data_IF_756408932671
#
_entry.id   IF_756408932671
#
_cell.length_a   1.000
_cell.length_b   1.000
_cell.length_c   1.000
_cell.angle_alpha   90.00
_cell.angle_beta   90.00
_cell.angle_gamma   90.00
#
_symmetry.space_group_name_H-M   'P 1'
#
loop_
_entity.id
_entity.type
_entity.pdbx_description
1 polymer ?
#
# COMPACT_ATOMS: atom_id res chain seq x y z
N UNK A 1 -8.88 -20.96 -2.50
CA UNK A 1 -9.99 -19.39 -2.30
C UNK A 1 -9.89 -18.65 -2.71
N UNK A 2 -11.06 -17.92 -3.63
CA UNK A 2 -10.84 -16.93 -4.38
C UNK A 2 -10.74 -15.44 -3.00
N UNK A 3 -10.38 -14.68 -3.07
CA UNK A 3 -10.26 -13.42 -1.98
C UNK A 3 -10.47 -12.20 -2.30
N UNK A 4 -10.19 -12.10 -3.80
CA UNK A 4 -10.22 -10.67 -4.68
C UNK A 4 -11.02 -10.93 -5.58
N UNK A 5 -11.57 -9.87 -6.51
CA UNK A 5 -12.15 -9.90 -7.92
C UNK A 5 -12.39 -8.72 -8.32
N UNK A 6 -12.05 -8.21 -9.77
CA UNK A 6 -12.44 -7.27 -9.87
C UNK A 6 -13.52 -7.85 -11.50
N UNK A 7 -14.61 -7.35 -11.52
CA UNK A 7 -15.54 -7.25 -12.79
C UNK A 7 -15.85 -6.35 -13.84
N UNK A 8 -15.52 -5.81 -14.91
CA UNK A 8 -15.71 -5.29 -15.77
C UNK A 8 -15.33 -3.75 -15.62
N UNK A 9 -14.35 -3.71 -14.82
CA UNK A 9 -13.83 -2.15 -14.53
C UNK A 9 -13.42 -1.23 -15.86
N UNK A 10 -14.09 -0.50 -15.67
CA UNK A 10 -14.04 0.01 -17.25
C UNK A 10 -13.48 2.38 -16.48
N UNK A 11 -12.90 2.96 -17.38
CA UNK A 11 -12.77 4.01 -16.82
C UNK A 11 -12.18 4.62 -18.05
N UNK A 12 -13.25 5.34 -18.38
CA UNK A 12 -12.59 6.37 -20.30
C UNK A 12 -11.44 6.94 -19.85
N UNK A 13 -10.91 7.15 -21.06
CA UNK A 13 -9.76 7.30 -21.25
C UNK A 13 -8.14 6.66 -20.90
N UNK A 14 -8.50 5.51 -19.96
CA UNK A 14 -7.52 4.96 -19.30
C UNK A 14 -7.52 3.53 -19.38
N UNK A 15 -8.76 3.02 -19.31
CA UNK A 15 -9.17 1.05 -19.00
C UNK A 15 -10.20 0.89 -19.33
N UNK A 16 -10.62 -0.17 -19.94
CA UNK A 16 -12.04 -0.99 -20.21
C UNK A 16 -12.05 -2.59 -19.91
N UNK A 17 -13.01 -2.79 -19.59
CA UNK A 17 -13.54 -4.10 -19.08
C UNK A 17 -12.53 -5.21 -18.49
N UNK A 18 -11.96 -4.40 -17.36
CA UNK A 18 -10.62 -5.09 -16.39
C UNK A 18 -11.28 -6.39 -15.57
N UNK A 19 -10.87 -7.52 -15.87
CA UNK A 19 -11.62 -8.30 -14.93
C UNK A 19 -10.16 -8.84 -14.71
N UNK A 20 -10.49 -9.41 -13.79
CA UNK A 20 -9.28 -10.43 -13.15
C UNK A 20 -9.83 -10.91 -11.32
N UNK A 21 -9.32 -12.34 -11.46
CA UNK A 21 -9.63 -12.83 -9.82
C UNK A 21 -8.45 -13.47 -9.25
N UNK A 22 -8.21 -12.93 -7.46
CA UNK A 22 -6.88 -13.46 -6.90
C UNK A 22 -7.51 -14.52 -5.69
N UNK A 23 -6.17 -15.37 -5.37
CA UNK A 23 -6.67 -16.61 -4.69
C UNK A 23 -5.77 -16.74 -3.45
N UNK A 24 -5.65 -17.38 -2.26
CA UNK A 24 -5.53 -17.07 -1.07
C UNK A 24 -3.94 -17.52 -1.22
N UNK A 25 -2.80 -16.74 -1.10
CA UNK A 25 -1.55 -16.95 -1.48
C UNK A 25 -1.04 -16.82 -2.49
N UNK A 26 -2.08 -16.67 -3.59
CA UNK A 26 -1.62 -15.89 -4.90
C UNK A 26 -0.83 -14.69 -5.60
N UNK A 27 0.01 -14.65 -6.21
CA UNK A 27 0.89 -13.65 -6.80
C UNK A 27 0.50 -13.24 -7.74
N UNK A 28 -0.38 -12.34 -8.36
CA UNK A 28 -0.92 -12.00 -9.96
C UNK A 28 0.27 -10.95 -10.14
N UNK A 29 0.82 -11.16 -11.20
CA UNK A 29 1.38 -10.29 -11.76
C UNK A 29 0.80 -9.44 -12.96
N UNK A 30 0.29 -8.13 -12.63
CA UNK A 30 -0.26 -7.82 -13.85
C UNK A 30 0.99 -7.13 -14.45
N UNK A 31 0.90 -6.50 -15.98
CA UNK A 31 2.12 -6.51 -17.12
C UNK A 31 1.51 -5.91 -17.97
N UNK A 32 2.00 -4.82 -18.85
CA UNK A 32 1.91 -4.06 -19.85
C UNK A 32 2.79 -2.89 -20.21
N UNK A 33 2.34 -2.38 -21.33
CA UNK A 33 3.61 -0.90 -21.48
C UNK A 33 3.39 -0.14 -20.76
N UNK A 34 4.54 0.93 -21.08
CA UNK A 34 4.34 2.23 -19.88
C UNK A 34 3.23 3.19 -20.60
N UNK A 35 2.14 4.05 -19.77
CA UNK A 35 0.73 4.22 -19.85
C UNK A 35 -0.36 3.64 -20.49
N UNK A 36 -0.25 2.15 -20.38
CA UNK A 36 -1.13 0.95 -20.25
C UNK A 36 -2.25 0.70 -19.27
N UNK A 37 -2.04 1.92 -18.46
CA UNK A 37 -3.45 2.38 -17.48
C UNK A 37 -3.19 0.87 -16.32
N UNK A 38 -2.16 0.63 -15.80
CA UNK A 38 -2.19 -0.40 -14.69
C UNK A 38 -2.34 0.66 -12.99
N UNK A 39 -1.56 1.48 -13.03
CA UNK A 39 -1.66 2.61 -11.97
C UNK A 39 -3.13 3.25 -11.83
N UNK A 40 -3.99 3.51 -12.93
CA UNK A 40 -5.01 4.04 -12.92
C UNK A 40 -5.97 3.09 -12.51
N UNK A 41 -6.11 1.38 -12.87
CA UNK A 41 -6.70 0.51 -12.84
C UNK A 41 -6.30 0.47 -10.94
N UNK A 42 -5.40 0.42 -10.62
CA UNK A 42 -5.39 0.19 -9.24
C UNK A 42 -5.35 1.20 -8.10
N UNK A 43 -5.90 2.48 -8.58
CA UNK A 43 -6.24 3.65 -8.25
C UNK A 43 -7.49 3.53 -8.24
N UNK A 44 -8.32 3.26 -9.63
CA UNK A 44 -9.71 2.92 -9.57
C UNK A 44 -10.50 1.61 -8.59
N UNK A 45 -9.51 0.54 -8.37
CA UNK A 45 -9.74 -0.40 -7.10
C UNK A 45 -9.65 0.58 -6.03
N UNK A 46 -8.71 1.47 -5.62
CA UNK A 46 -8.18 1.80 -4.04
C UNK A 46 -9.15 3.18 -4.25
N UNK A 47 -10.43 3.34 -4.97
CA UNK A 47 -10.76 4.57 -4.67
C UNK A 47 -9.99 5.85 -5.01
N UNK A 48 -9.20 6.08 -5.51
CA UNK A 48 -8.53 7.14 -5.64
C UNK A 48 -8.76 8.18 -6.83
N UNK A 49 -8.59 7.18 -7.77
CA UNK A 49 -9.74 7.46 -9.13
C UNK A 49 -11.19 6.62 -9.31
N UNK A 50 -12.46 7.46 -9.51
CA UNK A 50 -13.34 6.75 -9.21
C UNK A 50 -13.39 6.03 -10.98
N UNK A 51 -13.63 4.66 -10.65
CA UNK A 51 -13.98 4.13 -11.86
C UNK A 51 -15.24 4.63 -12.85
N UNK A 52 -15.81 4.26 -14.20
CA UNK A 52 -17.03 4.69 -14.53
C UNK A 52 -17.68 3.72 -13.98
N UNK A 53 -17.33 2.51 -14.19
CA UNK A 53 -18.08 1.05 -14.37
C UNK A 53 -17.56 0.41 -13.36
N UNK A 54 -17.89 -1.34 -13.59
CA UNK A 54 -17.69 -2.13 -12.74
C UNK A 54 -17.98 -2.53 -11.44
N UNK A 55 -17.49 -3.55 -10.91
CA UNK A 55 -17.68 -4.06 -9.21
C UNK A 55 -16.55 -4.77 -8.95
N UNK A 56 -16.32 -4.48 -7.61
CA UNK A 56 -15.01 -5.37 -6.64
C UNK A 56 -15.69 -5.61 -5.80
N UNK A 57 -15.30 -7.07 -5.66
CA UNK A 57 -15.77 -8.33 -4.56
C UNK A 57 -14.30 -8.42 -4.00
N UNK A 58 -14.63 -8.32 -2.23
CA UNK A 58 -13.55 -9.15 -1.37
C UNK A 58 -14.72 -10.17 -0.52
N UNK A 59 -13.77 -11.59 -0.13
CA UNK A 59 -14.58 -12.44 0.68
C UNK A 59 -15.63 -13.32 -0.43
N UNK A 60 -15.81 -12.61 -1.68
CA UNK A 60 -17.41 -13.32 -2.44
C UNK A 60 -18.05 -12.19 -1.92
N UNK A 61 -17.83 -11.46 -1.62
CA UNK A 61 -18.73 -10.00 -1.15
C UNK A 61 -18.60 -8.51 -2.00
N UNK A 62 -19.31 -8.27 -2.85
CA UNK A 62 -19.84 -6.86 -3.12
C UNK A 62 -19.28 -5.80 -2.24
N UNK A 63 -17.93 -5.09 -2.61
CA UNK A 63 -17.63 -3.54 -2.20
C UNK A 63 -17.78 -2.97 -2.94
N UNK A 64 -17.96 -1.40 -2.03
CA UNK A 64 -18.19 -0.13 -2.84
C UNK A 64 -17.11 0.29 -2.19
N UNK A 65 -16.36 0.90 -3.04
CA UNK A 65 -15.27 1.91 -2.62
C UNK A 65 -15.06 2.95 -3.24
N UNK A 66 -14.85 4.28 -2.67
CA UNK A 66 -15.60 5.93 -3.18
C UNK A 66 -14.21 6.48 -2.52
N UNK A 67 -13.47 6.02 -1.55
CA UNK A 67 -12.17 6.55 -0.69
C UNK A 67 -11.11 5.29 -0.46
N UNK A 68 -9.53 5.98 -0.73
CA UNK A 68 -8.63 5.29 -0.38
C UNK A 68 -9.00 4.28 1.34
N UNK A 69 -9.26 5.08 2.29
CA UNK A 69 -9.74 4.82 3.38
C UNK A 69 -10.53 3.38 3.33
N UNK A 70 -11.71 3.58 2.56
CA UNK A 70 -12.70 2.35 2.90
C UNK A 70 -12.10 1.12 2.00
N UNK A 71 -11.17 1.76 1.34
CA UNK A 71 -10.31 0.20 1.09
C UNK A 71 -9.52 -0.33 1.65
N UNK A 72 -8.86 0.20 2.41
CA UNK A 72 -7.79 -0.02 3.64
C UNK A 72 -8.92 -0.55 4.89
N UNK A 73 -10.39 -0.06 5.17
CA UNK A 73 -11.04 -0.30 6.39
C UNK A 73 -11.57 -2.04 5.80
N UNK A 74 -11.29 -1.97 4.25
CA UNK A 74 -12.11 -3.47 3.99
C UNK A 74 -10.75 -4.96 3.88
N UNK A 75 -9.41 -3.98 4.29
CA UNK A 75 -8.48 -4.69 3.59
C UNK A 75 -7.36 -5.21 2.52
N UNK A 76 -7.79 -3.74 2.29
CA UNK A 76 -7.29 -3.73 0.64
C UNK A 76 -5.62 -2.80 1.05
N UNK A 77 -4.74 -3.23 0.78
CA UNK A 77 -3.56 -2.23 0.72
C UNK A 77 -2.98 -1.73 -0.96
N UNK A 78 -2.68 -0.34 -0.47
CA UNK A 78 -1.75 -0.17 -1.99
C UNK A 78 -0.32 0.28 -1.77
N UNK A 79 0.84 -0.02 -2.21
CA UNK A 79 2.01 0.64 -2.18
C UNK A 79 2.03 1.34 -3.46
N UNK A 80 2.20 2.79 -3.53
CA UNK A 80 1.84 3.16 -4.60
C UNK A 80 3.35 3.60 -5.52
N UNK A 81 3.22 3.64 -7.27
CA UNK A 81 4.87 3.89 -7.38
C UNK A 81 5.51 5.15 -6.96
N UNK A 82 5.46 6.39 -7.07
CA UNK A 82 5.82 7.21 -6.49
C UNK A 82 6.07 7.65 -5.01
N UNK A 83 6.78 7.15 -4.47
CA UNK A 83 6.93 6.68 -2.75
C UNK A 83 6.72 8.26 -1.88
N UNK A 84 7.73 9.21 -3.14
CA UNK A 84 7.76 10.64 -2.20
C UNK A 84 6.47 11.48 -2.41
N UNK A 85 5.86 11.41 -3.37
CA UNK A 85 4.66 12.39 -3.34
C UNK A 85 3.52 11.61 -2.86
N UNK A 86 3.27 10.09 -2.86
CA UNK A 86 2.11 9.31 -2.07
C UNK A 86 2.25 8.17 -1.29
N UNK A 87 3.25 8.00 -1.29
CA UNK A 87 3.74 6.90 -0.17
C UNK A 87 4.03 7.57 1.47
N UNK A 88 5.06 8.49 1.47
CA UNK A 88 5.69 8.96 2.57
C UNK A 88 5.23 10.18 2.88
N UNK A 89 5.34 10.95 4.25
CA UNK A 89 5.75 12.46 4.46
C UNK A 89 7.59 12.68 4.82
N UNK A 90 7.98 12.79 3.76
CA UNK A 90 9.65 13.20 3.69
C UNK A 90 9.97 13.89 5.50
N UNK A 91 9.41 14.67 5.96
CA UNK A 91 9.82 15.63 6.72
C UNK A 91 9.46 14.84 8.04
N UNK A 92 8.76 14.01 8.02
CA UNK A 92 8.05 13.41 8.95
C UNK A 92 8.96 11.93 9.57
N UNK A 93 9.26 11.80 10.98
CA UNK A 93 9.87 10.86 11.67
C UNK A 93 8.83 9.03 10.81
N UNK A 94 10.37 8.18 10.98
CA UNK A 94 9.60 6.86 10.08
C UNK A 94 8.92 6.23 11.04
N UNK A 95 8.32 6.27 12.58
CA UNK A 95 7.14 5.83 13.34
C UNK A 95 6.54 6.28 12.72
N UNK A 96 5.89 7.80 12.68
CA UNK A 96 5.06 8.39 12.64
C UNK A 96 4.48 7.98 10.88
N UNK A 97 5.66 7.78 10.08
CA UNK A 97 5.42 7.26 8.75
C UNK A 97 4.59 5.89 8.72
N UNK A 98 5.04 5.58 9.56
CA UNK A 98 4.39 3.84 9.50
C UNK A 98 3.21 3.19 9.98
N UNK A 99 2.50 4.07 10.79
CA UNK A 99 1.46 3.65 11.54
C UNK A 99 0.61 5.24 11.64
N UNK A 100 0.69 6.32 10.64
CA UNK A 100 -0.31 6.90 10.36
C UNK A 100 -1.53 6.33 9.82
N UNK A 101 -1.81 4.98 9.00
CA UNK A 101 -2.63 4.43 8.02
C UNK A 101 -3.18 3.64 9.31
N UNK A 102 -2.88 3.88 10.50
CA UNK A 102 -3.39 2.63 11.58
C UNK A 102 -3.92 3.51 12.80
N UNK A 103 -3.54 5.06 13.14
CA UNK A 103 -3.09 6.24 13.76
C UNK A 103 -4.63 5.60 14.94
N UNK A 104 -5.56 5.14 14.51
CA UNK A 104 -6.44 4.88 15.33
C UNK A 104 -6.27 4.12 16.63
N UNK A 105 -5.73 2.43 16.11
CA UNK A 105 -5.27 1.13 17.05
C UNK A 105 -4.04 1.92 18.62
N UNK A 106 -3.61 2.78 17.98
CA UNK A 106 -3.08 3.62 19.17
C UNK A 106 -3.27 5.07 20.04
N UNK A 107 -4.75 5.37 19.39
CA UNK A 107 -5.44 6.49 19.69
C UNK A 107 -6.77 6.11 20.94
N UNK A 108 -6.76 6.66 21.98
CA UNK A 108 -7.48 6.32 22.99
C UNK A 108 -8.32 8.06 23.47
N UNK A 109 -9.55 7.94 22.95
CA UNK A 109 -10.12 9.41 23.10
C UNK A 109 -9.59 10.42 22.53
N UNK A 110 -8.71 11.12 21.93
CA UNK A 110 -8.18 12.29 21.08
C UNK A 110 -6.61 12.06 21.48
N UNK A 111 -6.13 11.15 22.46
CA UNK A 111 -4.94 11.12 23.36
C UNK A 111 -3.83 9.84 22.32
N UNK A 112 -2.90 10.44 21.71
CA UNK A 112 -2.57 9.02 21.00
C UNK A 112 -0.89 8.56 22.24
N UNK A 113 -1.42 7.14 22.40
CA UNK A 113 -0.05 6.11 23.01
C UNK A 113 1.57 6.09 22.70
N UNK A 114 2.27 7.00 22.35
CA UNK A 114 3.11 7.52 21.63
C UNK A 114 4.49 6.31 22.31
N UNK A 115 4.21 5.49 23.28
CA UNK A 115 4.91 4.22 23.81
C UNK A 115 4.55 2.91 22.85
N UNK A 116 3.23 2.92 22.73
CA UNK A 116 2.79 1.67 21.90
C UNK A 116 2.78 2.13 20.33
N UNK A 117 2.78 3.33 19.74
CA UNK A 117 3.16 3.71 18.08
C UNK A 117 4.04 3.33 18.15
N UNK A 118 5.51 3.86 18.85
CA UNK A 118 6.56 3.49 18.52
C UNK A 118 7.22 2.32 18.55
N UNK A 119 6.62 1.10 19.71
CA UNK A 119 7.13 -0.27 19.55
C UNK A 119 6.65 -0.80 18.30
N UNK A 120 5.06 -0.44 17.81
CA UNK A 120 4.97 -1.10 16.92
C UNK A 120 5.61 -1.04 15.86
N UNK A 121 6.36 0.24 15.51
CA UNK A 121 6.53 1.28 14.39
C UNK A 121 8.06 0.23 14.32
N UNK A 122 8.57 0.43 15.31
CA UNK A 122 10.07 -0.17 15.58
C UNK A 122 10.10 -1.88 14.84
N UNK A 123 9.39 -2.23 15.55
CA UNK A 123 8.62 -4.03 15.50
C UNK A 123 8.83 -4.14 13.26
N UNK A 124 7.84 -3.24 12.93
CA UNK A 124 7.96 -3.17 11.57
C UNK A 124 8.70 -2.82 11.18
N UNK A 125 9.53 -2.04 11.15
CA UNK A 125 10.78 -1.54 10.57
C UNK A 125 11.75 -2.41 10.85
N UNK A 126 12.22 -3.53 11.82
CA UNK A 126 12.55 -4.29 11.87
C UNK A 126 12.29 -5.56 11.06
N UNK A 127 11.31 -5.57 10.96
CA UNK A 127 10.98 -6.78 10.58
C UNK A 127 11.15 -6.65 8.80
N UNK A 128 11.13 -5.70 8.20
CA UNK A 128 11.37 -5.10 6.88
C UNK A 128 12.75 -5.12 6.33
N UNK A 129 13.76 -5.02 8.03
CA UNK A 129 15.27 -4.88 7.89
C UNK A 129 15.80 -3.76 7.50
N UNK A 130 15.08 -2.72 7.24
CA UNK A 130 15.02 -0.91 7.12
C UNK A 130 16.15 -1.21 8.09
N UNK A 131 17.33 -0.01 7.08
CA UNK A 131 18.72 0.64 8.11
C UNK A 131 18.48 1.82 8.44
N UNK A 132 17.64 1.88 9.58
CA UNK A 132 17.59 3.44 10.34
C UNK A 132 17.95 3.05 11.90
N UNK A 133 18.79 4.06 12.26
CA UNK A 133 19.14 4.73 14.08
C UNK A 133 17.59 4.78 14.81
N UNK A 134 17.13 5.19 14.54
CA UNK A 134 15.90 5.63 15.21
C UNK A 134 14.57 5.49 14.56
N UNK A 135 13.25 5.46 15.05
CA UNK A 135 12.24 5.48 14.98
C UNK A 135 11.64 7.25 14.38
N UNK A 136 12.54 7.67 15.06
CA UNK A 136 12.44 9.08 14.48
C UNK A 136 13.41 10.01 13.90
N UNK A 137 13.97 9.17 13.29
CA UNK A 137 14.59 9.35 12.07
C UNK A 137 13.72 9.98 10.47
N UNK A 138 13.89 11.08 9.68
CA UNK A 138 13.10 11.32 8.92
C UNK A 138 13.13 11.03 7.78
N UNK A 139 12.11 10.68 7.21
CA UNK A 139 12.06 9.61 6.16
C UNK A 139 13.10 10.38 4.79
N UNK A 140 12.92 11.49 4.72
CA UNK A 140 14.05 11.95 3.69
C UNK A 140 15.61 11.67 4.03
N UNK A 141 16.09 11.18 5.11
CA UNK A 141 17.45 10.82 5.29
C UNK A 141 17.62 9.43 5.51
N UNK A 142 16.82 8.81 4.27
CA UNK A 142 16.89 7.34 4.13
C UNK A 142 17.20 7.21 2.84
N UNK A 143 18.03 6.23 2.50
CA UNK A 143 18.25 5.84 0.52
C UNK A 143 16.68 5.46 0.26
N UNK A 144 17.02 5.25 -0.84
CA UNK A 144 15.51 5.14 -2.05
C UNK A 144 15.21 3.52 -1.37
N UNK A 145 15.87 2.76 -1.31
CA UNK A 145 15.46 1.40 -1.02
C UNK A 145 15.31 1.47 0.33
N UNK A 146 15.60 1.86 1.43
CA UNK A 146 15.13 2.10 3.31
C UNK A 146 13.88 2.89 2.87
N UNK A 147 13.40 3.77 1.81
CA UNK A 147 12.40 4.56 1.93
C UNK A 147 11.17 3.52 1.73
N UNK A 148 11.96 2.96 0.51
CA UNK A 148 10.56 1.45 0.00
C UNK A 148 10.47 0.98 1.63
N UNK A 149 11.37 0.13 2.24
CA UNK A 149 10.99 -0.71 3.44
C UNK A 149 10.19 0.18 4.17
N UNK A 150 10.49 1.25 4.49
CA UNK A 150 9.18 2.06 5.00
C UNK A 150 7.65 2.18 4.52
N UNK A 151 7.49 2.58 3.40
CA UNK A 151 6.32 2.29 2.81
C UNK A 151 5.96 0.50 2.81
N UNK A 152 6.95 0.01 2.86
CA UNK A 152 6.00 -1.83 2.91
C UNK A 152 5.48 -1.72 4.22
N UNK A 153 6.89 -1.36 5.36
CA UNK A 153 6.16 -1.27 6.66
C UNK A 153 4.56 -1.14 7.31
N UNK A 154 4.76 0.67 6.72
CA UNK A 154 3.21 1.17 6.77
C UNK A 154 2.04 0.44 6.34
N UNK A 155 1.86 -0.53 4.90
CA UNK A 155 1.79 -0.88 4.54
C UNK A 155 1.28 -2.48 5.43
N UNK A 156 2.11 -2.88 5.84
CA UNK A 156 2.07 -4.07 7.38
C UNK A 156 1.26 -3.66 7.84
N UNK A 157 1.50 -2.25 8.68
CA UNK A 157 0.59 -2.41 10.11
C UNK A 157 -1.30 -2.25 9.92
N UNK A 158 -1.14 -2.61 9.15
CA UNK A 158 -2.75 -2.58 8.42
C UNK A 158 -3.07 -4.66 8.35
N UNK A 159 -4.00 -4.64 8.63
CA UNK A 159 -4.81 -5.85 8.95
C UNK A 159 -5.12 -6.53 7.53
N UNK A 160 -4.16 -7.24 6.50
CA UNK A 160 -4.35 -7.15 4.86
C UNK A 160 -4.61 -8.30 4.67
N UNK A 161 -6.20 -8.12 3.61
CA UNK A 161 -6.13 -9.42 2.70
C UNK A 161 -5.63 -9.64 1.76
N UNK A 162 -5.43 -8.11 0.99
CA UNK A 162 -4.84 -8.41 -0.82
C UNK A 162 -3.73 -6.54 -0.33
N UNK A 163 -3.40 -7.09 -0.82
CA UNK A 163 -2.05 -5.54 -1.48
C UNK A 163 -1.41 -5.98 -2.59
N UNK A 164 -1.83 -4.61 -3.39
CA UNK A 164 -1.60 -3.77 -4.58
C UNK A 164 -0.30 -3.42 -4.55
N UNK A 165 0.67 -3.86 -5.16
CA UNK A 165 1.82 -3.18 -5.12
C UNK A 165 2.20 -2.60 -6.93
N UNK A 166 2.29 -1.61 -6.85
CA UNK A 166 2.71 -0.91 -7.93
C UNK A 166 4.05 -0.13 -8.16
N UNK A 167 4.61 -0.95 -8.98
CA UNK A 167 6.26 -0.75 -9.52
C UNK A 167 6.93 -0.88 -8.29
N UNK A 168 6.84 -2.21 -7.22
CA UNK A 168 7.15 -1.50 -6.22
C UNK A 168 9.41 -1.61 -5.59
N UNK A 169 9.74 -1.87 -6.96
CA UNK A 169 11.13 -1.12 -7.24
C UNK A 169 11.37 -0.50 -8.06
N UNK A 170 10.71 0.26 -8.04
CA UNK A 170 10.71 1.55 -9.24
C UNK A 170 12.08 2.17 -8.43
N UNK A 171 13.10 3.28 -9.03
CA UNK A 171 14.46 3.69 -8.47
C UNK A 171 14.53 2.92 -7.37
N UNK A 172 15.11 2.13 -7.09
CA UNK A 172 15.92 0.99 -6.40
C UNK A 172 17.06 0.54 -6.52
N UNK A 173 18.35 0.80 -5.77
CA UNK A 173 19.09 0.40 -6.58
C UNK A 173 19.35 -1.87 -6.64
N UNK A 174 19.19 -2.01 -7.38
CA UNK A 174 19.90 -3.83 -7.34
C UNK A 174 20.21 -4.84 -6.34
N UNK A 175 20.77 -4.47 -5.69
CA UNK A 175 21.02 -5.01 -4.06
C UNK A 175 20.00 -4.49 -3.23
N UNK A 176 19.17 -3.66 -3.06
CA UNK A 176 17.94 -3.53 -2.50
C UNK A 176 16.98 -3.98 -3.14
N UNK A 177 16.62 -4.27 -4.13
CA UNK A 177 15.73 -4.98 -4.88
C UNK A 177 15.58 -6.32 -4.40
N UNK A 178 16.43 -7.17 -4.23
CA UNK A 178 16.14 -8.20 -4.13
C UNK A 178 15.61 -8.25 -2.45
N UNK A 179 15.90 -7.51 -2.05
CA UNK A 179 15.64 -7.92 -0.50
C UNK A 179 14.41 -7.21 -0.15
N UNK A 180 13.87 -6.78 -1.26
CA UNK A 180 12.06 -6.54 -0.83
C UNK A 180 11.26 -7.61 -1.99
N UNK A 181 12.10 -8.44 -2.18
CA UNK A 181 11.01 -8.98 -2.49
C UNK A 181 11.51 -10.30 -2.04
N UNK A 182 11.99 -10.89 -1.04
CA UNK A 182 11.95 -11.74 0.11
C UNK A 182 10.87 -11.60 1.36
#
# INVERSE_FOLDING_TARGET
KEVFRVENLSKTGYYRDVTFGVHEGEILAVTGLVGAGRTEVFQGIMGIEKSDSGKIYLDGKRIKINHPEEAMKAGIGYLPEDRQKQGLILDWGLGQNVTLSTLEKFTKFTIINKRKENAKAKELLEKVKTKALSVYDKASSLSGGNQQKVIVAKVLSSDLKVIILDEPTKGVDVGAKAQIYE
#
